data_IF_833181768986
#
_entry.id   IF_833181768986
#
_cell.length_a   1.000
_cell.length_b   1.000
_cell.length_c   1.000
_cell.angle_alpha   90.00
_cell.angle_beta   90.00
_cell.angle_gamma   90.00
#
_symmetry.space_group_name_H-M   'P 1'
#
loop_
_entity.id
_entity.type
_entity.pdbx_description
1 polymer ?
#
# COMPACT_ATOMS: atom_id res chain seq x y z
N UNK A 1 3.20 9.21 -7.61
CA UNK A 1 4.24 9.32 -6.33
C UNK A 1 3.68 9.32 -5.41
N UNK A 2 3.96 8.70 -4.12
CA UNK A 2 3.29 8.95 -2.78
C UNK A 2 4.55 9.22 -1.81
N UNK A 3 4.42 10.17 -1.17
CA UNK A 3 5.22 10.66 0.40
C UNK A 3 4.92 10.50 1.86
N UNK A 4 5.23 9.84 2.94
CA UNK A 4 4.48 9.40 3.61
C UNK A 4 5.42 9.63 4.88
N UNK A 5 4.42 10.47 5.80
CA UNK A 5 5.28 10.89 6.79
C UNK A 5 5.34 9.28 7.31
N UNK A 6 6.69 8.78 8.19
CA UNK A 6 6.27 7.93 9.35
C UNK A 6 6.14 8.37 10.68
N UNK A 7 5.66 7.46 11.31
CA UNK A 7 5.04 7.82 12.36
C UNK A 7 5.58 8.39 13.76
N UNK A 8 6.91 8.66 13.83
CA UNK A 8 7.35 9.95 14.82
C UNK A 8 7.37 11.49 14.17
N UNK A 9 6.83 11.63 12.45
CA UNK A 9 7.07 12.79 12.64
C UNK A 9 8.49 13.33 12.15
N UNK A 10 9.48 12.61 12.17
CA UNK A 10 10.24 13.20 12.15
C UNK A 10 11.31 12.77 10.53
N UNK A 11 10.62 11.68 9.97
CA UNK A 11 11.21 11.42 8.75
C UNK A 11 10.21 11.31 7.32
N UNK A 12 10.32 11.68 6.25
CA UNK A 12 9.48 11.59 5.02
C UNK A 12 9.91 9.89 4.18
N UNK A 13 8.98 9.21 3.83
CA UNK A 13 9.33 8.41 2.79
C UNK A 13 9.01 8.76 1.27
N UNK A 14 9.73 9.09 0.22
CA UNK A 14 9.19 9.39 -0.99
C UNK A 14 8.97 7.86 -1.69
N UNK A 15 8.21 7.58 -2.44
CA UNK A 15 8.30 6.65 -3.21
C UNK A 15 8.30 6.78 -4.66
N UNK A 16 9.36 6.92 -4.94
CA UNK A 16 10.11 7.00 -6.48
C UNK A 16 9.54 5.77 -7.68
N UNK A 17 8.69 5.88 -7.73
CA UNK A 17 8.44 5.26 -9.13
C UNK A 17 9.30 5.33 -10.18
N UNK A 18 10.10 6.02 -10.68
CA UNK A 18 10.83 6.29 -11.63
C UNK A 18 12.13 5.43 -11.60
N UNK A 19 12.56 5.54 -10.46
CA UNK A 19 13.73 5.39 -10.28
C UNK A 19 13.97 4.24 -9.39
N UNK A 20 12.87 3.46 -9.06
CA UNK A 20 12.55 1.85 -8.02
C UNK A 20 13.57 2.63 -6.85
N UNK A 21 12.97 3.34 -6.38
CA UNK A 21 13.54 3.83 -5.09
C UNK A 21 12.60 4.70 -4.15
N UNK A 22 13.07 3.91 -2.79
CA UNK A 22 12.37 4.59 -1.87
C UNK A 22 13.35 5.70 -0.90
N UNK A 23 13.19 6.80 -1.20
CA UNK A 23 13.97 8.22 -1.15
C UNK A 23 13.46 8.30 0.62
N UNK A 24 14.48 8.63 1.52
CA UNK A 24 14.42 8.86 3.00
C UNK A 24 14.48 10.38 3.25
N UNK A 25 14.01 11.09 3.69
CA UNK A 25 13.85 12.89 4.01
C UNK A 25 13.74 12.77 5.63
N UNK A 26 14.73 13.35 6.20
CA UNK A 26 14.53 14.00 7.36
C UNK A 26 13.75 15.51 7.32
N UNK A 27 12.89 15.76 7.95
CA UNK A 27 12.18 16.64 8.44
C UNK A 27 12.26 17.27 9.93
N UNK A 28 12.51 18.50 9.50
CA UNK A 28 12.88 19.81 10.18
C UNK A 28 11.56 19.97 10.97
N UNK A 29 10.94 20.05 11.76
CA UNK A 29 9.80 20.49 12.72
C UNK A 29 10.00 22.05 12.86
N UNK A 30 11.10 22.95 13.26
CA UNK A 30 11.10 24.32 13.57
C UNK A 30 11.49 25.13 12.23
N UNK A 31 11.91 24.37 11.57
CA UNK A 31 12.40 25.24 10.02
C UNK A 31 11.86 24.64 8.96
N UNK A 32 10.79 23.85 9.15
CA UNK A 32 10.10 23.05 8.00
C UNK A 32 10.64 22.58 6.98
N UNK A 33 12.20 22.40 6.61
CA UNK A 33 13.06 22.19 5.93
C UNK A 33 13.16 20.51 5.79
N UNK A 34 13.42 19.86 4.80
CA UNK A 34 13.24 18.65 4.37
C UNK A 34 14.95 18.53 3.96
N UNK A 35 15.64 17.27 3.97
CA UNK A 35 17.15 17.02 3.82
C UNK A 35 16.76 15.41 3.29
N UNK A 36 17.09 15.11 2.32
CA UNK A 36 17.49 13.60 2.11
C UNK A 36 18.86 13.13 2.66
N UNK A 37 18.35 11.78 3.51
CA UNK A 37 19.28 11.32 4.21
C UNK A 37 19.78 10.31 3.39
N UNK A 38 18.97 9.29 2.91
CA UNK A 38 19.09 8.35 2.43
C UNK A 38 18.27 7.56 1.23
N UNK A 39 18.47 6.33 1.08
CA UNK A 39 17.55 5.82 0.04
C UNK A 39 17.45 4.52 0.02
N UNK A 40 16.43 3.57 -0.30
CA UNK A 40 16.53 1.89 -0.37
C UNK A 40 16.36 1.70 -1.82
N UNK A 41 16.68 0.85 -2.92
CA UNK A 41 16.68 0.59 -3.64
C UNK A 41 15.32 -0.28 -3.43
N UNK A 42 14.76 -0.62 -4.22
CA UNK A 42 13.63 -1.92 -4.95
C UNK A 42 13.83 -2.54 -5.54
N UNK A 43 13.28 -3.81 -6.10
CA UNK A 43 13.95 -4.31 -7.15
C UNK A 43 13.51 -3.66 -8.81
N UNK A 44 14.21 -4.06 -9.79
CA UNK A 44 14.27 -3.12 -10.67
C UNK A 44 12.89 -3.52 -11.84
N UNK A 45 12.35 -1.99 -11.80
CA UNK A 45 11.24 -2.17 -12.90
C UNK A 45 9.88 -2.43 -12.43
N UNK A 46 10.39 -2.15 -10.75
CA UNK A 46 8.85 -2.51 -9.68
C UNK A 46 7.75 -1.41 -9.71
N UNK A 47 8.38 -0.17 -9.51
CA UNK A 47 7.70 1.00 -9.53
C UNK A 47 7.23 0.86 -8.32
N UNK A 48 8.13 1.16 -6.88
CA UNK A 48 7.30 1.68 -6.12
C UNK A 48 6.33 2.70 -5.71
N UNK A 49 4.88 3.05 -5.53
CA UNK A 49 4.15 3.92 -5.52
C UNK A 49 3.40 4.59 -4.61
N UNK A 50 2.74 3.41 -3.90
CA UNK A 50 1.87 3.90 -2.74
C UNK A 50 2.05 3.05 -1.33
N UNK A 51 2.18 3.79 -0.01
CA UNK A 51 2.61 2.46 1.03
C UNK A 51 1.97 3.13 2.43
N UNK A 52 1.69 2.45 3.47
CA UNK A 52 0.84 2.55 4.59
C UNK A 52 1.87 1.83 5.77
N UNK A 53 2.18 3.07 6.33
CA UNK A 53 2.60 2.03 7.89
C UNK A 53 1.98 1.45 8.70
N UNK A 54 2.01 0.33 9.25
CA UNK A 54 1.70 -0.30 10.28
C UNK A 54 1.98 -0.90 11.55
N UNK A 55 1.23 -0.47 12.35
CA UNK A 55 1.60 -0.92 14.05
C UNK A 55 0.84 -1.59 14.33
N UNK A 56 1.21 -2.69 14.98
CA UNK A 56 0.01 -4.02 15.19
C UNK A 56 -0.41 -3.24 16.76
N UNK A 57 0.00 -2.01 17.24
CA UNK A 57 -1.27 -1.54 18.45
C UNK A 57 -1.35 0.13 17.83
N UNK A 58 -2.47 0.22 18.31
CA UNK A 58 -3.10 1.42 18.15
C UNK A 58 -2.21 2.73 18.18
N UNK A 59 -1.33 2.80 19.18
CA UNK A 59 -0.46 4.28 19.61
C UNK A 59 0.87 3.45 19.29
N UNK A 60 1.73 4.39 17.96
CA UNK A 60 3.01 3.68 18.11
C UNK A 60 3.42 5.00 18.68
N UNK A 61 4.81 4.63 19.92
CA UNK A 61 6.02 4.77 20.50
C UNK A 61 6.99 4.64 20.37
N UNK A 62 8.19 5.50 19.96
CA UNK A 62 9.41 4.47 19.43
C UNK A 62 9.99 3.60 20.48
N UNK A 63 10.17 2.27 19.41
CA UNK A 63 10.84 1.10 20.12
C UNK A 63 9.31 -0.20 20.10
N UNK A 64 8.27 0.73 19.70
CA UNK A 64 7.24 -0.65 18.93
C UNK A 64 7.52 -1.01 18.00
N UNK A 65 7.18 -1.88 17.73
CA UNK A 65 7.08 -2.49 16.17
C UNK A 65 6.04 -2.00 15.55
N UNK A 66 6.91 -1.78 14.30
CA UNK A 66 6.09 -0.96 13.01
C UNK A 66 7.19 -1.03 11.43
N UNK A 67 6.01 -1.43 10.90
CA UNK A 67 6.04 -1.66 9.46
C UNK A 67 5.62 -0.97 8.16
N UNK A 68 6.16 -0.93 7.21
CA UNK A 68 6.01 -0.47 6.09
C UNK A 68 5.38 -1.39 4.57
N UNK A 69 4.38 -0.97 4.51
CA UNK A 69 3.86 -2.02 3.50
C UNK A 69 4.36 -1.10 2.09
N UNK A 70 4.83 -1.72 1.28
CA UNK A 70 5.36 -0.50 -0.35
C UNK A 70 4.36 -1.09 -1.50
N UNK A 71 3.47 -0.44 -2.25
CA UNK A 71 2.79 -1.28 -3.45
C UNK A 71 3.55 -0.59 -4.40
N UNK A 72 3.95 -1.51 -5.54
CA UNK A 72 4.46 -1.54 -6.40
C UNK A 72 4.09 -1.28 -7.49
N UNK A 73 3.79 -0.45 -8.46
CA UNK A 73 2.47 -0.17 -9.22
C UNK A 73 2.67 -1.07 -10.64
N UNK A 74 3.90 -1.17 -10.98
CA UNK A 74 4.37 -1.50 -12.25
C UNK A 74 4.07 -3.08 -12.13
N UNK A 75 4.86 -3.53 -11.09
CA UNK A 75 5.37 -5.40 -10.90
C UNK A 75 3.91 -5.90 -9.99
N UNK A 76 2.93 -4.96 -9.67
CA UNK A 76 1.68 -5.06 -8.72
C UNK A 76 1.86 -6.17 -7.50
N UNK A 77 3.49 -5.75 -6.29
CA UNK A 77 3.45 -6.38 -5.84
C UNK A 77 3.85 -5.50 -4.65
N UNK A 78 3.87 -6.46 -2.74
CA UNK A 78 3.29 -5.00 -2.12
C UNK A 78 4.65 -5.91 -1.37
N UNK A 79 5.73 -5.09 -1.16
CA UNK A 79 7.18 -5.52 -0.43
C UNK A 79 6.95 -5.21 1.38
N UNK A 80 6.47 -6.03 2.18
CA UNK A 80 6.81 -4.93 3.31
C UNK A 80 7.89 -5.27 4.23
N UNK A 81 8.51 -4.26 4.77
CA UNK A 81 9.79 -3.49 5.36
C UNK A 81 9.58 -3.55 6.94
N UNK A 82 10.43 -4.19 7.75
CA UNK A 82 10.16 -3.86 9.29
C UNK A 82 11.09 -2.49 9.58
N UNK A 83 10.55 -1.56 10.22
CA UNK A 83 11.25 -0.49 10.57
C UNK A 83 11.49 -0.85 12.05
N UNK A 84 12.59 0.37 12.20
CA UNK A 84 13.54 0.12 13.39
C UNK A 84 13.93 1.76 13.61
N UNK A 85 14.97 2.65 14.54
CA UNK A 85 14.80 3.82 14.94
C UNK A 85 16.22 3.85 15.59
N UNK A 86 16.94 3.58 14.83
CA UNK A 86 18.93 3.26 15.64
C UNK A 86 18.94 4.35 16.25
N UNK A 87 18.65 5.63 15.76
CA UNK A 87 18.96 6.66 16.55
C UNK A 87 18.11 8.09 16.45
N UNK A 88 18.06 8.89 17.11
CA UNK A 88 17.23 10.19 16.31
C UNK A 88 17.33 10.49 14.95
N UNK A 89 18.54 10.46 14.65
CA UNK A 89 18.28 11.24 13.27
C UNK A 89 18.84 10.32 12.14
N UNK A 90 17.97 8.82 12.65
CA UNK A 90 18.07 7.57 11.87
C UNK A 90 16.93 6.68 11.53
N UNK A 91 15.91 5.99 10.33
CA UNK A 91 15.21 5.30 10.23
C UNK A 91 15.96 4.14 9.33
N UNK A 92 15.67 2.56 9.77
CA UNK A 92 16.20 1.72 8.67
C UNK A 92 15.23 0.95 8.66
N UNK A 93 15.39 -0.31 7.40
CA UNK A 93 14.34 -0.77 6.80
C UNK A 93 14.94 -2.12 6.83
N UNK A 94 14.28 -3.05 7.27
CA UNK A 94 14.84 -4.75 6.87
C UNK A 94 13.42 -5.18 6.45
N UNK A 95 13.91 -5.26 4.57
CA UNK A 95 12.46 -6.23 4.17
C UNK A 95 12.32 -7.73 4.59
N UNK A 96 10.94 -7.94 5.08
CA UNK A 96 10.57 -9.11 5.46
C UNK A 96 9.89 -9.80 4.64
N UNK A 97 9.55 -9.54 3.43
CA UNK A 97 8.61 -9.99 3.09
C UNK A 97 8.30 -9.42 1.20
N UNK A 98 7.92 -10.23 0.59
CA UNK A 98 7.08 -9.51 -0.95
C UNK A 98 6.18 -10.02 -1.16
N UNK A 99 4.89 -9.42 -1.50
CA UNK A 99 3.69 -10.72 -2.01
C UNK A 99 3.03 -9.55 -3.12
N UNK A 100 1.76 -10.97 -4.07
CA UNK A 100 1.45 -10.55 -5.19
C UNK A 100 0.11 -9.29 -4.23
N UNK A 101 -0.05 -8.30 -4.70
CA UNK A 101 -1.31 -7.81 -4.69
C UNK A 101 -2.52 -8.07 -5.71
N UNK A 102 -2.56 -9.17 -6.02
CA UNK A 102 -3.66 -10.14 -6.29
C UNK A 102 -4.12 -11.50 -5.72
N UNK A 103 -2.87 -11.31 -4.84
CA UNK A 103 -2.84 -12.24 -3.59
C UNK A 103 -2.61 -13.78 -4.62
N UNK A 104 -3.68 -14.76 -4.12
CA UNK A 104 -3.16 -16.00 -5.20
C UNK A 104 -3.45 -16.17 -6.17
N UNK A 105 -4.06 -14.91 -6.91
CA UNK A 105 -4.08 -15.25 -8.28
C UNK A 105 -3.51 -14.82 -9.35
N UNK A 106 -3.92 -15.21 -10.55
CA UNK A 106 -2.47 -14.94 -11.23
C UNK A 106 -2.98 -13.71 -12.04
N UNK A 107 -1.49 -12.34 -11.88
CA UNK A 107 -1.56 -10.90 -12.51
C UNK A 107 -1.82 -11.41 -13.78
N UNK A 108 -3.09 -10.26 -14.05
CA UNK A 108 -3.42 -10.04 -15.33
C UNK A 108 -2.87 -9.63 -16.33
N UNK A 109 -3.04 -9.70 -17.49
CA UNK A 109 -1.94 -9.11 -18.25
C UNK A 109 -2.18 -7.48 -18.59
N UNK A 110 -1.07 -6.79 -18.45
CA UNK A 110 -1.16 -4.94 -18.03
C UNK A 110 -1.72 -4.60 -17.10
N UNK A 111 -2.28 -5.43 -15.70
CA UNK A 111 -2.69 -5.27 -14.95
C UNK A 111 -1.62 -4.60 -13.67
N UNK A 112 -1.94 -3.42 -13.38
CA UNK A 112 -1.15 -2.61 -12.39
C UNK A 112 -1.81 -2.32 -10.97
N UNK A 113 -0.66 -3.26 -9.33
CA UNK A 113 -1.72 -2.16 -8.83
C UNK A 113 -1.74 -0.84 -8.47
N UNK A 114 -2.65 0.05 -7.57
CA UNK A 114 -2.49 1.50 -7.23
C UNK A 114 -2.61 1.69 -5.53
N UNK A 115 -3.86 2.21 -5.24
CA UNK A 115 -3.80 2.36 -3.85
C UNK A 115 -3.19 1.45 -2.63
N UNK A 116 -3.13 1.23 -1.59
CA UNK A 116 -3.00 0.84 -0.83
C UNK A 116 -3.58 1.36 0.93
N UNK A 117 -4.10 0.90 1.31
CA UNK A 117 -5.04 1.58 3.02
C UNK A 117 -4.95 0.48 4.35
N UNK A 118 -4.42 1.09 5.21
CA UNK A 118 -4.79 0.35 6.74
C UNK A 118 -6.29 0.61 7.03
N UNK A 119 -7.07 -0.58 7.43
CA UNK A 119 -8.70 -0.58 8.05
C UNK A 119 -8.46 0.12 8.74
N UNK A 120 -9.68 1.25 9.17
CA UNK A 120 -9.84 2.00 11.01
C UNK A 120 -9.68 0.81 11.97
N UNK A 121 -10.16 -0.38 11.77
CA UNK A 121 -9.50 -1.25 12.87
C UNK A 121 -8.46 -1.99 12.81
N UNK A 122 -7.47 -1.58 12.21
CA UNK A 122 -6.08 -1.89 12.19
C UNK A 122 -5.84 -2.99 11.66
N UNK A 123 -6.80 -3.84 11.25
CA UNK A 123 -6.58 -5.71 11.01
C UNK A 123 -6.78 -5.96 9.74
N UNK A 124 -6.99 -5.40 8.60
CA UNK A 124 -6.38 -5.26 7.62
C UNK A 124 -5.67 -4.39 6.73
N UNK A 125 -5.09 -4.69 5.69
CA UNK A 125 -4.45 -3.71 4.57
C UNK A 125 -5.15 -4.15 3.27
N UNK A 126 -5.62 -3.25 2.61
CA UNK A 126 -6.16 -3.41 1.33
C UNK A 126 -5.74 -2.76 0.35
N UNK A 127 -5.79 -3.40 -1.12
CA UNK A 127 -5.11 -2.99 -2.49
C UNK A 127 -5.93 -2.31 -2.99
N UNK A 128 -5.74 -1.73 -4.31
CA UNK A 128 -6.94 -1.99 -5.16
C UNK A 128 -5.92 -2.02 -6.56
N UNK A 129 -6.33 -3.11 -7.62
CA UNK A 129 -5.82 -3.35 -8.75
C UNK A 129 -6.37 -3.07 -10.14
N UNK A 130 -5.74 -2.49 -10.89
CA UNK A 130 -6.59 -2.15 -12.13
C UNK A 130 -6.36 -2.88 -12.89
N UNK A 131 -7.47 -2.88 -14.16
CA UNK A 131 -7.40 -3.23 -15.30
C UNK A 131 -7.25 -5.36 -14.89
N UNK A 132 -7.57 -5.81 -13.95
CA UNK A 132 -7.59 -6.99 -14.03
C UNK A 132 -8.75 -7.77 -14.06
N UNK A 133 -9.74 -7.10 -14.11
CA UNK A 133 -11.02 -7.56 -14.53
C UNK A 133 -11.64 -9.07 -13.78
N UNK A 134 -11.07 -9.13 -12.79
CA UNK A 134 -11.10 -10.38 -11.72
C UNK A 134 -12.85 -11.11 -11.79
N UNK A 135 -13.89 -9.93 -12.18
CA UNK A 135 -15.03 -9.59 -11.55
C UNK A 135 -15.89 -9.34 -13.14
N UNK A 136 -17.13 -9.29 -12.95
CA UNK A 136 -18.29 -9.44 -13.94
C UNK A 136 -19.41 -8.66 -12.72
N UNK A 137 -20.18 -6.95 -13.21
CA UNK A 137 -21.06 -6.77 -12.95
C UNK A 137 -22.39 -6.62 -13.66
N UNK A 138 -23.58 -6.36 -13.06
CA UNK A 138 -24.64 -6.30 -14.23
C UNK A 138 -24.17 -4.64 -14.53
N UNK A 139 -24.82 -4.34 -16.00
CA UNK A 139 -25.17 -3.29 -16.95
C UNK A 139 -25.75 -2.47 -15.81
N UNK A 140 -24.83 -1.28 -15.81
CA UNK A 140 -25.48 0.34 -15.22
C UNK A 140 -26.81 0.56 -15.86
N UNK A 141 -27.15 0.24 -17.49
CA UNK A 141 -27.68 0.49 -18.20
C UNK A 141 -29.17 -0.61 -18.23
N UNK A 142 -30.44 -0.18 -17.17
CA UNK A 142 -31.32 -1.39 -17.23
C UNK A 142 -31.97 -2.44 -18.40
N UNK A 143 -31.34 -1.87 -19.43
CA UNK A 143 -32.31 -2.38 -20.68
C UNK A 143 -30.87 -3.30 -21.38
N UNK A 144 -29.79 -3.05 -20.55
CA UNK A 144 -28.69 -3.77 -21.16
C UNK A 144 -28.74 -5.61 -19.95
N UNK A 145 -28.48 -6.62 -21.26
CA UNK A 145 -28.50 -7.52 -19.90
C UNK A 145 -26.91 -8.13 -20.17
N UNK A 146 -26.10 -7.13 -20.97
CA UNK A 146 -24.84 -7.51 -20.87
C UNK A 146 -24.03 -7.48 -19.54
N UNK A 147 -23.07 -7.92 -19.17
CA UNK A 147 -22.19 -8.05 -17.52
C UNK A 147 -21.01 -7.12 -18.40
N UNK A 148 -20.48 -6.12 -17.36
CA UNK A 148 -19.20 -5.20 -17.12
C UNK A 148 -18.29 -5.58 -16.62
N UNK A 149 -17.18 -5.74 -16.90
CA UNK A 149 -16.49 -5.62 -16.10
C UNK A 149 -15.89 -5.34 -15.01
N UNK A 150 -15.47 -5.43 -13.92
CA UNK A 150 -15.11 -4.63 -12.40
C UNK A 150 -13.70 -5.68 -12.35
N UNK A 151 -12.78 -4.83 -12.05
CA UNK A 151 -11.46 -4.86 -11.49
C UNK A 151 -11.31 -5.31 -9.47
N UNK A 152 -10.22 -5.75 -9.21
CA UNK A 152 -10.40 -5.72 -7.74
C UNK A 152 -9.80 -4.53 -6.63
N UNK A 153 -10.44 -5.18 -5.55
CA UNK A 153 -9.95 -4.88 -4.05
C UNK A 153 -9.64 -5.90 -3.44
N UNK A 154 -7.79 -5.93 -3.63
CA UNK A 154 -7.74 -7.46 -2.69
C UNK A 154 -7.26 -7.04 -1.02
N UNK A 155 -7.81 -7.77 -0.21
CA UNK A 155 -7.05 -8.36 1.63
C UNK A 155 -6.53 -8.33 2.10
N UNK A 156 -5.77 -8.37 3.03
CA UNK A 156 -4.21 -8.67 3.21
C UNK A 156 -5.04 -8.54 4.57
N UNK A 157 -4.14 -9.49 5.31
CA UNK A 157 -4.04 -9.67 6.96
C UNK A 157 -2.62 -9.72 7.32
N UNK A 158 -2.54 -8.41 7.99
CA UNK A 158 -0.87 -8.02 8.78
C UNK A 158 -0.80 -9.24 9.60
N UNK A 159 0.31 -9.96 9.70
CA UNK A 159 0.78 -10.93 10.48
C UNK A 159 1.65 -9.77 11.82
N UNK A 160 1.39 -11.13 12.67
CA UNK A 160 2.55 -10.49 13.87
C UNK A 160 3.76 -10.34 13.45
N UNK A 161 5.11 -10.58 12.65
CA UNK A 161 6.11 -10.64 12.14
C UNK A 161 5.97 -9.24 10.89
N UNK A 162 4.72 -8.68 10.63
CA UNK A 162 4.62 -8.03 9.86
C UNK A 162 4.14 -8.22 8.25
N UNK A 163 4.68 -9.82 8.16
CA UNK A 163 4.39 -10.35 6.46
C UNK A 163 2.57 -10.34 6.63
N UNK A 164 2.25 -10.22 5.34
CA UNK A 164 1.20 -9.90 4.56
C UNK A 164 0.21 -11.64 4.46
N UNK A 165 -0.52 -12.05 4.76
CA UNK A 165 -1.64 -13.03 4.42
C UNK A 165 -2.76 -12.69 3.86
N UNK A 166 -2.68 -13.23 2.25
CA UNK A 166 -4.06 -12.94 1.40
C UNK A 166 -5.09 -13.61 2.15
N UNK A 167 -6.42 -12.76 2.02
CA UNK A 167 -7.55 -13.25 2.84
C UNK A 167 -8.66 -13.20 1.66
N UNK A 168 -8.71 -12.54 0.49
CA UNK A 168 -9.85 -12.50 -0.41
C UNK A 168 -9.69 -10.92 -1.81
N UNK A 169 -9.94 -11.27 -2.78
CA UNK A 169 -10.44 -10.40 -3.67
C UNK A 169 -11.54 -10.18 -3.63
N UNK A 170 -12.27 -8.30 -3.55
CA UNK A 170 -13.17 -8.09 -3.65
C UNK A 170 -13.74 -7.31 -4.85
N UNK A 171 -15.07 -7.29 -5.09
CA UNK A 171 -15.22 -6.40 -6.02
C UNK A 171 -15.08 -4.88 -5.76
N UNK A 172 -14.51 -3.94 -6.90
CA UNK A 172 -14.34 -2.71 -7.03
C UNK A 172 -15.59 -1.71 -7.61
N UNK A 173 -16.20 -2.50 -8.18
CA UNK A 173 -17.34 -1.88 -8.47
C UNK A 173 -17.01 -1.43 -10.26
N UNK A 174 -16.16 -1.63 -10.46
CA UNK A 174 -16.02 -0.86 -12.04
C UNK A 174 -14.74 -1.09 -12.63
N UNK A 175 -14.04 -0.52 -13.54
CA UNK A 175 -12.81 -0.98 -14.35
C UNK A 175 -12.08 0.74 -13.40
N UNK A 176 -10.51 0.03 -13.55
CA UNK A 176 -9.58 1.09 -12.69
C UNK A 176 -9.71 2.40 -11.79
N UNK A 177 -9.51 1.17 -10.53
CA UNK A 177 -10.08 2.24 -9.33
C UNK A 177 -8.72 2.13 -8.74
N UNK A 178 -8.18 3.49 -8.92
CA UNK A 178 -6.99 4.38 -8.78
C UNK A 178 -6.83 4.54 -7.21
N UNK A 179 -7.99 5.03 -6.64
CA UNK A 179 -8.42 4.86 -5.31
C UNK A 179 -9.41 4.34 -4.99
N UNK A 180 -9.29 4.26 -3.54
CA UNK A 180 -10.40 4.16 -2.88
C UNK A 180 -10.39 4.84 -1.27
N UNK A 181 -11.55 4.82 -0.46
CA UNK A 181 -11.71 5.50 0.96
C UNK A 181 -12.29 4.22 1.55
N UNK A 182 -12.10 4.19 3.28
CA UNK A 182 -12.98 3.51 4.13
C UNK A 182 -13.59 4.85 5.21
N UNK A 183 -15.07 4.41 5.42
CA UNK A 183 -15.24 5.74 6.37
C UNK A 183 -14.53 4.71 7.62
N UNK A 184 -14.99 6.40 8.16
CA UNK A 184 -14.46 6.27 9.91
C UNK A 184 -14.98 4.98 10.61
N UNK A 185 -15.94 4.09 10.56
CA UNK A 185 -16.07 2.89 11.28
C UNK A 185 -15.82 1.47 10.47
N UNK A 186 -15.11 1.60 9.70
CA UNK A 186 -14.87 0.86 8.51
C UNK A 186 -15.65 -0.06 8.11
N UNK A 187 -17.12 0.45 8.04
CA UNK A 187 -17.50 -0.08 7.49
C UNK A 187 -18.41 -0.36 5.97
N UNK A 188 -18.46 1.04 5.24
CA UNK A 188 -18.36 1.06 4.03
C UNK A 188 -17.00 1.62 3.32
N UNK A 189 -16.43 1.26 1.64
CA UNK A 189 -15.78 1.55 1.33
C UNK A 189 -16.49 2.59 0.06
N UNK A 190 -16.13 3.37 0.24
CA UNK A 190 -15.88 4.45 -1.65
C UNK A 190 -14.90 4.13 -2.79
N UNK A 191 -14.97 3.85 -3.81
CA UNK A 191 -13.95 3.27 -5.14
C UNK A 191 -14.25 3.98 -6.23
#
# INVERSE_FOLDING_TARGET
HDAILDPTGEFIVVLDLGSDLLRIYSFDKDTSLLTEIDHISCPSGSGPHYGVFWAPTANFTRGALLFLHVLAELDSTITSFRITYPSSERIAFEQIGIVNSYGSAQAAPYGIAAEIEVSPDNRFIIASNRNDSSFEIPSLNSNNETKEPSDSLAVFKPMADGTLSFVQLALAGGIWPKYFKMNKKGDLVAV
#
